data_IF_313472379234
#
_entry.id   IF_313472379234
#
_cell.length_a   1.000
_cell.length_b   1.000
_cell.length_c   1.000
_cell.angle_alpha   90.00
_cell.angle_beta   90.00
_cell.angle_gamma   90.00
#
_symmetry.space_group_name_H-M   'P 1'
#
loop_
_entity.id
_entity.type
_entity.pdbx_description
1 polymer ?
#
# COMPACT_ATOMS: atom_id res chain seq x y z
N UNK A 1 22.80 80.34 -3.11
CA UNK A 1 22.23 80.79 -2.32
C UNK A 1 22.12 79.32 -1.25
N UNK A 2 22.99 79.23 -0.50
CA UNK A 2 22.62 78.14 0.97
C UNK A 2 23.27 79.24 2.40
N UNK A 3 21.61 79.18 2.68
CA UNK A 3 22.27 79.62 4.15
C UNK A 3 21.38 78.60 5.48
N UNK A 4 21.96 77.92 6.30
CA UNK A 4 22.27 77.34 7.45
C UNK A 4 20.74 77.55 8.27
N UNK A 5 20.41 76.02 8.64
CA UNK A 5 20.04 76.24 9.99
C UNK A 5 18.44 76.77 10.84
N UNK A 6 17.99 75.50 11.49
CA UNK A 6 17.65 75.47 12.75
C UNK A 6 16.56 74.71 13.41
N UNK A 7 16.56 73.94 14.25
CA UNK A 7 16.23 72.87 15.21
C UNK A 7 14.45 73.58 15.64
N UNK A 8 13.41 73.30 16.10
CA UNK A 8 12.48 73.61 16.96
C UNK A 8 12.54 72.39 18.12
N UNK A 9 13.28 72.54 19.28
CA UNK A 9 12.57 71.90 20.71
C UNK A 9 11.31 72.20 21.43
N UNK A 10 10.24 71.43 20.93
CA UNK A 10 9.03 71.56 21.29
C UNK A 10 9.10 70.71 22.72
N UNK A 11 8.62 71.61 24.21
CA UNK A 11 8.72 71.38 25.21
C UNK A 11 7.43 70.46 25.46
N UNK A 12 7.26 69.57 26.02
CA UNK A 12 6.10 68.71 26.60
C UNK A 12 6.08 68.65 28.20
N UNK A 13 5.39 69.09 28.76
CA UNK A 13 5.52 69.28 30.25
C UNK A 13 4.97 67.49 30.94
N UNK A 14 5.27 67.51 32.28
CA UNK A 14 5.42 66.27 32.77
C UNK A 14 3.70 66.35 33.47
N UNK A 15 2.70 65.34 32.59
CA UNK A 15 1.77 64.89 32.63
C UNK A 15 1.90 63.80 33.58
N UNK A 16 1.04 64.33 35.26
CA UNK A 16 0.86 63.43 36.32
C UNK A 16 0.21 62.13 35.81
N UNK A 17 1.55 61.20 36.45
CA UNK A 17 1.14 59.49 36.53
C UNK A 17 0.12 59.51 37.57
N UNK A 18 -1.15 59.30 37.41
CA UNK A 18 -1.67 58.73 38.66
C UNK A 18 -1.88 57.42 38.77
N UNK A 19 -1.08 56.95 39.91
CA UNK A 19 -0.72 55.75 40.30
C UNK A 19 -2.51 54.77 40.37
N UNK A 20 -2.79 53.96 38.95
CA UNK A 20 -3.78 53.08 39.22
C UNK A 20 -2.66 51.63 39.70
N UNK A 21 -3.77 51.43 41.05
CA UNK A 21 -3.05 50.27 41.53
C UNK A 21 -3.46 49.08 40.46
N UNK A 22 -2.70 48.46 39.73
CA UNK A 22 -3.21 46.87 39.54
C UNK A 22 -3.59 45.95 40.79
N UNK A 23 -4.94 45.36 40.24
CA UNK A 23 -5.38 44.88 41.03
C UNK A 23 -4.12 42.90 40.57
N UNK A 24 -3.07 43.00 41.63
CA UNK A 24 -2.55 41.74 42.14
C UNK A 24 -3.36 40.50 40.74
N UNK A 25 -2.81 40.83 39.53
CA UNK A 25 -2.76 39.68 38.73
C UNK A 25 -2.20 38.05 39.40
N UNK A 26 -2.82 37.63 40.18
CA UNK A 26 -2.86 36.03 41.05
C UNK A 26 -2.87 34.72 39.99
N UNK A 27 -1.51 35.32 38.80
CA UNK A 27 -1.00 34.04 38.46
C UNK A 27 -1.08 32.44 39.36
N UNK A 28 -1.69 32.32 39.64
CA UNK A 28 -2.05 30.85 39.96
C UNK A 28 -0.74 29.99 39.18
N UNK A 29 0.65 29.69 39.67
CA UNK A 29 1.89 28.84 39.14
C UNK A 29 1.00 27.56 39.69
N UNK A 30 0.21 27.12 38.89
CA UNK A 30 -0.40 25.30 39.04
C UNK A 30 1.18 25.01 39.13
N UNK A 31 1.32 24.37 40.46
CA UNK A 31 2.93 23.51 40.59
C UNK A 31 2.37 21.99 40.09
N UNK A 32 2.78 21.91 38.77
CA UNK A 32 2.72 20.52 38.38
C UNK A 32 3.24 19.62 39.24
N UNK A 33 2.63 18.74 39.94
CA UNK A 33 3.89 17.69 40.58
C UNK A 33 4.07 16.51 38.84
N UNK A 34 5.01 15.66 39.87
CA UNK A 34 5.51 14.17 39.32
C UNK A 34 4.36 13.85 38.88
N UNK A 35 2.98 13.17 39.64
CA UNK A 35 1.96 12.54 39.42
C UNK A 35 1.40 12.89 38.39
N UNK A 36 1.23 14.58 38.19
CA UNK A 36 0.26 14.79 36.80
C UNK A 36 1.13 15.07 35.60
N UNK A 37 2.34 14.37 35.53
CA UNK A 37 3.98 14.85 34.37
C UNK A 37 3.18 13.23 34.27
N UNK A 38 3.26 12.28 35.12
CA UNK A 38 3.40 10.42 35.12
C UNK A 38 2.19 10.43 34.38
N UNK A 39 1.00 10.78 34.29
CA UNK A 39 -0.45 10.52 34.46
C UNK A 39 -0.03 11.60 32.79
N UNK A 40 0.02 12.49 32.39
CA UNK A 40 0.28 13.04 30.81
C UNK A 40 0.78 12.04 30.24
N UNK A 41 1.94 11.42 30.48
CA UNK A 41 2.94 10.55 29.77
C UNK A 41 2.26 9.32 29.63
N UNK A 42 1.49 8.54 30.55
CA UNK A 42 1.30 6.97 30.62
C UNK A 42 0.12 7.07 29.28
N UNK A 43 -0.96 7.65 30.31
CA UNK A 43 -1.87 7.82 29.18
C UNK A 43 -1.78 7.66 27.44
N UNK A 44 -1.09 9.10 26.87
CA UNK A 44 -0.86 8.73 25.62
C UNK A 44 -0.02 7.53 25.26
N UNK A 45 0.79 6.82 25.85
CA UNK A 45 1.64 5.99 25.70
C UNK A 45 0.77 5.07 25.59
N UNK A 46 -0.14 4.47 26.10
CA UNK A 46 -0.84 3.34 26.12
C UNK A 46 -2.04 3.86 24.95
N UNK A 47 -2.15 4.61 24.36
CA UNK A 47 -3.01 4.87 23.23
C UNK A 47 -2.02 4.94 21.46
N UNK A 48 -0.53 5.61 22.11
CA UNK A 48 -0.01 4.51 20.81
C UNK A 48 0.31 2.84 20.86
N UNK A 49 0.39 2.01 21.71
CA UNK A 49 0.75 1.24 21.74
C UNK A 49 -1.14 0.58 21.23
N UNK A 50 -1.89 0.88 21.69
CA UNK A 50 -2.96 0.47 20.68
C UNK A 50 -3.23 0.44 19.60
N UNK A 51 -2.86 2.03 19.13
CA UNK A 51 -2.84 2.08 17.31
C UNK A 51 -1.45 1.37 17.12
N UNK A 52 -0.46 1.04 17.81
CA UNK A 52 0.27 0.55 16.85
C UNK A 52 0.37 -1.14 16.68
N UNK A 53 -0.81 -1.66 17.41
CA UNK A 53 -1.57 -2.83 17.25
C UNK A 53 -2.46 -3.11 16.14
N UNK A 54 -3.26 -1.90 15.69
CA UNK A 54 -4.25 -1.76 15.35
C UNK A 54 -3.76 -1.84 14.20
N UNK A 55 -2.76 -0.66 13.60
CA UNK A 55 -1.97 -0.63 12.51
C UNK A 55 -1.06 -1.96 11.97
N UNK A 56 -0.65 -2.43 12.86
CA UNK A 56 -0.23 -4.07 12.72
C UNK A 56 -1.36 -5.19 12.22
N UNK A 57 -2.56 -5.15 13.29
CA UNK A 57 -3.31 -6.04 11.92
C UNK A 57 -3.70 -5.60 10.87
N UNK A 58 -4.31 -4.10 10.76
CA UNK A 58 -4.23 -3.70 9.37
C UNK A 58 -3.30 -4.17 8.40
N UNK A 59 -2.27 -3.92 8.48
CA UNK A 59 -0.66 -4.45 7.86
C UNK A 59 -1.43 -6.18 7.30
N UNK A 60 -1.44 -6.74 8.24
CA UNK A 60 -1.53 -8.54 8.13
C UNK A 60 -3.04 -8.54 7.41
N UNK A 61 -4.30 -7.54 7.87
CA UNK A 61 -5.46 -8.28 7.06
C UNK A 61 -4.49 -7.56 5.02
N UNK A 62 -4.04 -6.52 4.79
CA UNK A 62 -3.58 -5.68 3.72
C UNK A 62 -3.34 -7.20 2.68
N UNK A 63 -1.88 -7.16 3.57
CA UNK A 63 -0.70 -8.45 3.12
C UNK A 63 -1.84 -9.77 2.43
N UNK A 64 -2.37 -10.17 3.49
CA UNK A 64 -3.18 -11.50 2.93
C UNK A 64 -4.23 -11.41 1.93
N UNK A 65 -4.68 -9.86 1.88
CA UNK A 65 -5.58 -9.75 1.03
C UNK A 65 -5.06 -9.38 -0.46
N UNK A 66 -3.97 -9.07 -0.79
CA UNK A 66 -2.90 -8.58 -1.69
C UNK A 66 -2.38 -10.03 -2.05
N UNK A 67 -1.97 -11.10 -1.19
CA UNK A 67 -1.50 -12.47 -1.79
C UNK A 67 -3.61 -13.33 -2.36
N UNK A 68 -4.20 -13.07 -1.61
CA UNK A 68 -5.90 -13.78 -2.29
C UNK A 68 -6.02 -13.26 -3.54
N UNK A 69 -5.51 -12.23 -3.88
CA UNK A 69 -5.93 -11.33 -5.55
C UNK A 69 -5.09 -12.17 -5.94
N UNK A 70 -3.56 -11.99 -5.92
CA UNK A 70 -2.20 -12.72 -6.95
C UNK A 70 -2.88 -14.31 -7.03
N UNK A 71 -3.06 -14.95 -5.77
CA UNK A 71 -3.92 -16.71 -6.27
C UNK A 71 -4.68 -16.29 -7.19
N UNK A 72 -5.94 -15.50 -6.92
CA UNK A 72 -7.31 -15.58 -7.83
C UNK A 72 -6.48 -15.33 -9.21
N UNK A 73 -5.54 -14.11 -9.51
CA UNK A 73 -4.86 -14.56 -10.75
C UNK A 73 -4.35 -15.47 -11.49
N UNK A 74 -3.63 -15.96 -10.57
CA UNK A 74 -2.75 -16.92 -11.20
C UNK A 74 -4.18 -18.41 -11.55
N UNK A 75 -4.81 -18.34 -10.42
CA UNK A 75 -6.01 -19.45 -11.02
C UNK A 75 -6.88 -19.21 -12.01
N UNK A 76 -7.15 -18.10 -12.14
CA UNK A 76 -7.98 -17.93 -13.53
C UNK A 76 -7.35 -18.12 -14.48
N UNK A 77 -5.32 -17.38 -14.61
CA UNK A 77 -4.80 -17.90 -15.81
C UNK A 77 -4.54 -19.14 -16.08
N UNK A 78 -4.36 -20.30 -15.02
CA UNK A 78 -4.52 -21.16 -15.24
C UNK A 78 -5.63 -22.25 -15.97
N UNK A 79 -6.91 -21.61 -15.31
CA UNK A 79 -8.32 -22.44 -15.77
C UNK A 79 -8.32 -21.61 -17.57
N UNK A 80 -7.72 -20.54 -17.68
CA UNK A 80 -7.62 -19.82 -19.18
C UNK A 80 -7.03 -20.80 -19.36
N UNK A 81 -5.83 -21.16 -19.45
CA UNK A 81 -4.66 -21.93 -20.19
C UNK A 81 -4.73 -23.26 -20.42
N UNK A 82 -5.86 -23.83 -19.23
CA UNK A 82 -6.29 -25.42 -19.10
C UNK A 82 -7.36 -25.60 -20.77
N UNK A 83 -8.35 -24.14 -20.52
CA UNK A 83 -9.58 -24.25 -21.90
C UNK A 83 -8.78 -24.02 -22.92
N UNK A 84 -7.64 -23.26 -23.02
CA UNK A 84 -7.03 -22.71 -24.61
C UNK A 84 -6.54 -24.15 -24.84
N UNK A 85 -5.60 -24.97 -24.31
CA UNK A 85 -4.60 -26.10 -24.68
C UNK A 85 -6.19 -27.05 -24.74
N UNK A 86 -7.22 -27.45 -24.35
CA UNK A 86 -8.36 -28.12 -24.26
C UNK A 86 -8.69 -27.91 -25.81
N UNK A 87 -9.01 -26.99 -26.42
CA UNK A 87 -9.16 -26.25 -27.63
C UNK A 87 -8.21 -26.27 -29.06
N UNK A 88 -7.10 -26.15 -28.70
CA UNK A 88 -5.92 -26.14 -29.17
C UNK A 88 -6.02 -27.58 -29.87
N UNK A 89 -6.32 -28.69 -28.80
CA UNK A 89 -6.12 -30.24 -29.11
C UNK A 89 -7.38 -30.49 -29.95
N UNK A 90 -8.45 -30.02 -29.39
CA UNK A 90 -9.62 -30.26 -30.49
C UNK A 90 -9.67 -29.56 -32.19
N UNK A 91 -9.00 -28.35 -32.12
CA UNK A 91 -8.78 -27.67 -33.09
C UNK A 91 -7.86 -28.60 -34.14
N UNK A 92 -6.96 -29.62 -33.37
CA UNK A 92 -5.60 -30.28 -34.29
C UNK A 92 -6.47 -31.49 -34.93
N UNK A 93 -6.92 -31.51 -36.54
CA UNK A 93 -7.49 -32.29 -37.12
C UNK A 93 -7.40 -33.67 -36.80
N UNK A 94 -7.85 -34.67 -37.49
CA UNK A 94 -7.57 -36.28 -37.47
C UNK A 94 -6.96 -36.76 -36.40
N UNK A 95 -7.44 -35.99 -35.37
CA UNK A 95 -6.64 -36.93 -33.90
C UNK A 95 -8.35 -37.66 -33.44
N UNK A 96 -8.45 -38.46 -33.21
CA UNK A 96 -9.49 -39.64 -32.68
C UNK A 96 -9.90 -38.83 -30.41
N UNK A 97 -10.16 -39.17 -29.59
CA UNK A 97 -10.88 -38.78 -28.75
C UNK A 97 -9.99 -39.61 -27.66
N UNK A 98 -9.64 -40.61 -28.24
CA UNK A 98 -8.27 -41.44 -26.99
C UNK A 98 -7.03 -40.70 -27.17
N UNK A 99 -6.35 -40.68 -28.30
CA UNK A 99 -5.49 -39.87 -28.85
C UNK A 99 -5.08 -38.49 -27.94
N UNK A 100 -6.09 -37.35 -28.10
CA UNK A 100 -6.91 -36.13 -27.83
C UNK A 100 -6.90 -36.29 -26.15
N UNK A 101 -7.25 -37.52 -25.42
CA UNK A 101 -6.99 -37.59 -23.99
C UNK A 101 -4.92 -37.80 -23.46
N UNK A 102 -4.64 -39.06 -24.63
CA UNK A 102 -2.86 -38.72 -24.55
C UNK A 102 -2.55 -37.78 -24.19
N UNK A 103 -2.66 -36.78 -25.76
CA UNK A 103 -1.81 -35.50 -25.82
C UNK A 103 -2.01 -34.44 -25.01
N UNK A 104 -3.73 -34.21 -23.87
CA UNK A 104 -3.51 -33.79 -22.91
C UNK A 104 -2.71 -33.83 -21.81
N UNK A 105 -2.93 -35.28 -21.68
CA UNK A 105 -1.83 -35.94 -20.05
C UNK A 105 -0.44 -35.47 -20.72
N UNK A 106 0.06 -35.94 -21.55
CA UNK A 106 1.23 -35.91 -22.11
C UNK A 106 2.01 -34.12 -21.51
N UNK A 107 0.69 -33.21 -22.56
CA UNK A 107 1.36 -31.68 -22.05
C UNK A 107 1.08 -31.35 -20.50
N UNK A 108 0.56 -31.72 -19.79
CA UNK A 108 0.21 -31.93 -18.41
C UNK A 108 1.94 -32.41 -17.82
N UNK A 109 1.90 -33.63 -18.22
CA UNK A 109 3.35 -34.59 -17.53
C UNK A 109 4.67 -33.74 -17.74
N UNK A 110 4.81 -32.88 -19.14
CA UNK A 110 5.95 -32.08 -19.66
C UNK A 110 6.18 -30.81 -19.14
N UNK A 111 4.96 -30.19 -18.28
CA UNK A 111 5.01 -28.99 -17.95
C UNK A 111 4.71 -28.06 -19.64
N UNK A 112 4.31 -28.66 -20.38
CA UNK A 112 4.15 -27.69 -21.84
C UNK A 112 3.13 -27.31 -22.51
N UNK A 113 2.80 -26.53 -21.30
CA UNK A 113 1.46 -25.98 -21.51
C UNK A 113 0.94 -24.74 -22.49
N UNK A 114 2.32 -23.76 -21.92
CA UNK A 114 3.03 -22.52 -22.60
C UNK A 114 3.39 -22.23 -24.02
N UNK A 115 4.24 -23.49 -23.99
CA UNK A 115 4.95 -24.00 -25.29
C UNK A 115 4.12 -24.69 -26.68
N UNK A 116 2.78 -25.42 -25.80
CA UNK A 116 1.99 -26.28 -26.94
C UNK A 116 0.90 -25.38 -27.46
N UNK A 117 0.44 -24.08 -26.84
CA UNK A 117 -0.05 -23.25 -27.04
C UNK A 117 0.93 -22.22 -27.86
N UNK A 118 2.03 -22.00 -28.63
CA UNK A 118 2.55 -21.03 -29.05
C UNK A 118 3.22 -21.74 -30.79
N UNK A 119 3.27 -23.24 -30.34
CA UNK A 119 3.32 -24.01 -31.50
C UNK A 119 2.51 -23.75 -32.98
N UNK A 120 2.57 -23.94 -34.08
CA UNK A 120 1.41 -24.01 -35.28
C UNK A 120 1.38 -25.10 -35.26
N UNK A 121 0.05 -25.39 -35.92
CA UNK A 121 -0.88 -26.65 -36.13
C UNK A 121 0.34 -28.07 -36.55
N UNK A 122 1.38 -27.52 -37.49
CA UNK A 122 2.25 -28.57 -38.32
C UNK A 122 3.24 -28.99 -36.88
N UNK A 123 3.57 -27.80 -36.40
CA UNK A 123 4.61 -28.07 -34.96
C UNK A 123 3.91 -29.41 -34.13
N UNK A 124 3.11 -28.64 -34.10
CA UNK A 124 1.59 -29.95 -32.70
C UNK A 124 2.10 -31.15 -33.01
N UNK A 125 1.60 -31.25 -34.48
CA UNK A 125 1.02 -32.40 -35.06
C UNK A 125 2.64 -33.34 -35.20
N UNK A 126 3.34 -33.15 -35.65
CA UNK A 126 4.83 -33.46 -35.30
C UNK A 126 5.07 -33.77 -33.73
N UNK A 127 4.95 -33.06 -32.91
CA UNK A 127 5.26 -33.20 -31.74
C UNK A 127 4.49 -34.41 -31.04
N UNK A 128 2.73 -34.55 -31.65
CA UNK A 128 2.18 -35.48 -31.02
C UNK A 128 2.61 -36.95 -31.86
N UNK A 129 3.40 -36.88 -32.85
CA UNK A 129 3.49 -37.98 -33.31
C UNK A 129 4.62 -38.66 -32.57
N UNK A 130 5.40 -37.78 -31.96
CA UNK A 130 6.81 -38.23 -31.30
C UNK A 130 6.23 -38.58 -29.51
N UNK A 131 5.48 -37.45 -28.93
CA UNK A 131 5.36 -37.95 -27.69
C UNK A 131 4.21 -38.48 -27.38
N UNK A 132 3.35 -39.18 -28.23
CA UNK A 132 2.05 -39.80 -27.92
C UNK A 132 1.73 -40.93 -29.20
N UNK A 133 2.42 -42.17 -28.42
CA UNK A 133 2.87 -43.55 -28.74
C UNK A 133 1.16 -44.62 -28.40
#
# INVERSE_FOLDING_TARGET
METNKEIPVENKSPKKQTRMEYEDNSSSFETVTRADVQAKISLPMDSIIEIAVDIRGMLKLMEKREGDRENKKIENKEVENNNNIRNAIKETPNLDNHTRYKVHACIHKFGMKDAFLKMSHEECWEWIKYNVQ
#
